data_IF_847037693135
#
_entry.id   IF_847037693135
#
_cell.length_a   1.000
_cell.length_b   1.000
_cell.length_c   1.000
_cell.angle_alpha   90.00
_cell.angle_beta   90.00
_cell.angle_gamma   90.00
#
_symmetry.space_group_name_H-M   'P 1'
#
loop_
_entity.id
_entity.type
_entity.pdbx_description
1 polymer ?
#
# COMPACT_ATOMS: atom_id res chain seq x y z
N UNK A 1 -15.56 -12.70 -4.79
CA UNK A 1 -15.20 -11.10 -4.52
C UNK A 1 -13.47 -11.71 -4.05
N UNK A 2 -12.83 -10.78 -4.48
CA UNK A 2 -11.37 -10.55 -4.87
C UNK A 2 -10.87 -9.63 -4.24
N UNK A 3 -9.50 -9.42 -3.80
CA UNK A 3 -8.27 -8.75 -3.37
C UNK A 3 -7.59 -8.40 -4.85
N UNK A 4 -7.75 -6.92 -4.52
CA UNK A 4 -6.76 -6.78 -6.17
C UNK A 4 -5.64 -5.34 -5.82
N UNK A 5 -4.71 -5.40 -6.12
CA UNK A 5 -3.63 -4.10 -5.89
C UNK A 5 -4.23 -3.06 -6.97
N UNK A 6 -4.61 -1.77 -6.12
CA UNK A 6 -4.88 -0.43 -6.47
C UNK A 6 -3.86 0.05 -7.61
N UNK A 7 -4.80 0.52 -8.75
CA UNK A 7 -3.87 0.62 -9.96
C UNK A 7 -3.72 2.40 -9.86
N UNK A 8 -4.59 3.16 -9.94
CA UNK A 8 -5.31 3.89 -10.25
C UNK A 8 -3.97 5.51 -9.31
N UNK A 9 -2.88 5.34 -9.99
CA UNK A 9 -1.83 6.54 -9.38
C UNK A 9 -1.28 7.84 -10.40
N UNK A 10 -1.23 8.50 -9.44
CA UNK A 10 -0.72 9.86 -10.09
C UNK A 10 0.70 9.93 -9.90
N UNK A 11 1.45 10.93 -10.87
CA UNK A 11 3.02 11.14 -10.84
C UNK A 11 3.14 11.96 -9.77
N UNK A 12 4.62 11.63 -9.29
CA UNK A 12 4.89 12.67 -7.99
C UNK A 12 5.29 14.11 -8.63
N UNK A 13 5.36 14.18 -10.10
CA UNK A 13 6.31 15.31 -10.54
C UNK A 13 5.12 16.31 -11.02
N UNK A 14 4.21 15.67 -12.10
CA UNK A 14 3.57 16.64 -12.89
C UNK A 14 2.23 16.63 -12.56
N UNK A 15 1.68 15.08 -11.62
CA UNK A 15 0.17 14.75 -11.43
C UNK A 15 -0.48 14.18 -12.28
N UNK A 16 -0.02 14.08 -13.65
CA UNK A 16 -0.71 13.21 -14.56
C UNK A 16 -0.96 11.83 -13.80
N UNK A 17 -1.90 11.20 -14.63
CA UNK A 17 -2.10 9.85 -14.57
C UNK A 17 -1.32 8.68 -15.20
N UNK A 18 -0.75 7.82 -14.21
CA UNK A 18 0.62 6.55 -14.33
C UNK A 18 -0.19 5.71 -15.10
N UNK A 19 0.90 5.64 -15.89
CA UNK A 19 0.04 3.90 -16.56
C UNK A 19 0.94 2.73 -16.55
N UNK A 20 0.77 1.71 -16.21
CA UNK A 20 1.58 0.36 -16.12
C UNK A 20 2.14 0.35 -17.37
N UNK A 21 3.53 0.04 -17.59
CA UNK A 21 4.23 -0.47 -18.99
C UNK A 21 4.73 -1.79 -18.48
N UNK A 22 4.74 -2.60 -18.51
CA UNK A 22 5.48 -3.84 -18.18
C UNK A 22 6.16 -3.67 -16.43
N UNK A 23 7.23 -3.26 -16.21
CA UNK A 23 7.57 -3.09 -14.81
C UNK A 23 7.81 -1.36 -14.09
N UNK A 24 7.26 -0.80 -15.09
CA UNK A 24 7.59 0.41 -14.76
C UNK A 24 6.13 1.02 -14.88
N UNK A 25 6.06 2.00 -14.59
CA UNK A 25 4.89 3.21 -14.26
C UNK A 25 5.08 4.57 -14.88
N UNK A 26 4.50 5.00 -15.97
CA UNK A 26 5.22 6.17 -16.91
C UNK A 26 3.96 7.16 -17.30
N UNK A 27 4.19 8.22 -16.78
CA UNK A 27 3.02 9.24 -17.51
C UNK A 27 3.19 9.93 -18.81
N UNK A 28 2.15 10.86 -19.10
CA UNK A 28 2.04 11.34 -20.29
C UNK A 28 3.58 11.85 -20.74
N UNK A 29 4.13 12.71 -19.93
CA UNK A 29 5.33 14.08 -19.94
C UNK A 29 6.73 12.85 -20.18
N UNK A 30 6.49 11.46 -19.38
CA UNK A 30 7.97 10.64 -19.85
C UNK A 30 8.70 10.09 -18.80
N UNK A 31 7.87 11.07 -17.48
CA UNK A 31 8.58 10.49 -15.87
C UNK A 31 8.07 9.22 -16.07
N UNK A 32 9.05 8.53 -15.54
CA UNK A 32 9.21 6.96 -15.20
C UNK A 32 9.55 6.18 -13.71
N UNK A 33 8.94 5.36 -13.32
CA UNK A 33 9.00 4.68 -12.08
C UNK A 33 8.88 2.90 -12.07
N UNK A 34 10.44 2.43 -11.93
CA UNK A 34 10.23 1.00 -11.96
C UNK A 34 9.80 0.47 -10.89
N UNK A 35 9.19 -0.48 -10.71
CA UNK A 35 8.65 -1.42 -10.05
C UNK A 35 9.78 -2.04 -9.46
N UNK A 36 10.00 -2.31 -8.28
CA UNK A 36 11.17 -3.19 -7.27
C UNK A 36 11.13 -4.66 -7.44
N UNK A 37 12.52 -5.39 -7.59
CA UNK A 37 12.16 -6.74 -7.71
C UNK A 37 11.65 -7.55 -6.42
N UNK A 38 10.79 -6.47 -5.48
CA UNK A 38 10.04 -7.14 -4.53
C UNK A 38 8.34 -7.01 -4.80
N UNK A 39 8.06 -6.02 -6.13
CA UNK A 39 6.75 -5.42 -6.02
C UNK A 39 6.34 -3.84 -5.50
N UNK A 40 7.31 -3.62 -4.90
CA UNK A 40 6.67 -2.05 -4.73
C UNK A 40 7.27 -1.19 -5.91
N UNK A 41 6.70 0.16 -5.84
CA UNK A 41 7.09 1.44 -6.18
C UNK A 41 7.57 2.34 -5.37
N UNK A 42 8.42 3.21 -6.01
CA UNK A 42 8.96 4.73 -5.33
C UNK A 42 8.61 5.47 -6.01
N UNK A 43 7.76 6.44 -5.42
CA UNK A 43 6.99 7.74 -6.04
C UNK A 43 7.29 8.86 -5.02
N UNK A 44 8.24 9.08 -3.86
CA UNK A 44 9.29 9.78 -3.39
C UNK A 44 9.95 10.50 -4.06
N UNK A 45 9.75 11.84 -4.11
CA UNK A 45 10.91 12.14 -4.94
C UNK A 45 11.80 13.06 -4.20
N UNK A 46 13.54 12.51 -4.86
CA UNK A 46 14.83 13.16 -4.55
C UNK A 46 14.43 14.40 -3.41
N UNK A 47 13.96 15.22 -4.54
CA UNK A 47 14.39 16.47 -3.58
C UNK A 47 12.98 16.79 -2.72
N UNK A 48 12.33 15.86 -2.00
CA UNK A 48 11.52 16.42 -0.98
C UNK A 48 11.76 15.04 0.16
N UNK A 49 12.72 14.63 -0.02
CA UNK A 49 13.67 13.92 1.17
C UNK A 49 14.13 14.32 1.94
N UNK A 50 13.54 15.38 3.22
CA UNK A 50 14.09 15.56 4.59
C UNK A 50 15.35 14.99 5.02
N UNK A 51 15.75 13.87 4.79
CA UNK A 51 16.95 12.79 5.10
C UNK A 51 17.06 11.92 4.16
N UNK A 52 18.08 11.16 4.11
CA UNK A 52 18.89 10.09 3.35
C UNK A 52 17.92 8.90 3.73
N UNK A 53 17.20 8.48 4.44
CA UNK A 53 16.40 7.53 4.84
C UNK A 53 15.31 8.28 5.81
N UNK A 54 14.14 8.33 4.86
CA UNK A 54 13.07 8.78 5.68
C UNK A 54 11.78 8.27 6.53
N UNK A 55 11.90 8.36 7.54
CA UNK A 55 10.79 7.41 8.51
C UNK A 55 11.30 6.52 9.19
N UNK A 56 11.28 5.07 9.67
CA UNK A 56 11.22 3.91 10.15
C UNK A 56 12.82 3.34 9.96
N UNK A 57 13.68 3.01 10.51
CA UNK A 57 14.84 2.27 9.96
C UNK A 57 14.69 0.95 9.81
N UNK A 58 15.46 -0.06 9.38
CA UNK A 58 14.89 -1.27 8.78
C UNK A 58 15.50 -2.00 10.58
N UNK A 59 15.58 -1.67 11.43
CA UNK A 59 15.94 -2.71 12.58
C UNK A 59 14.91 -1.93 13.43
N UNK A 60 14.35 -0.79 13.16
CA UNK A 60 12.71 -0.04 13.89
C UNK A 60 11.99 -0.99 13.04
N UNK A 61 12.02 -1.73 11.90
CA UNK A 61 10.60 -2.22 11.14
C UNK A 61 10.93 -3.63 11.70
N UNK A 62 11.73 -3.98 11.72
CA UNK A 62 12.06 -5.50 12.34
C UNK A 62 11.70 -5.73 13.89
N UNK A 63 11.47 -4.86 14.54
CA UNK A 63 11.12 -4.98 15.93
C UNK A 63 9.82 -4.55 15.66
N UNK A 64 9.10 -3.95 15.29
CA UNK A 64 7.77 -3.43 14.87
C UNK A 64 7.08 -4.97 14.31
N UNK A 65 7.06 -5.68 13.61
CA UNK A 65 7.15 -6.76 13.21
C UNK A 65 6.93 -8.09 14.33
N UNK A 66 8.26 -8.00 15.13
CA UNK A 66 7.68 -8.81 15.63
C UNK A 66 7.21 -8.56 17.17
N UNK A 67 6.52 -7.41 17.41
CA UNK A 67 5.55 -6.98 18.14
C UNK A 67 4.03 -7.23 17.37
N UNK A 68 4.05 -7.13 16.13
CA UNK A 68 2.68 -7.20 16.09
C UNK A 68 2.41 -8.86 15.29
N UNK A 69 3.23 -9.40 15.10
CA UNK A 69 3.38 -11.13 14.63
C UNK A 69 2.97 -11.84 16.04
N UNK A 70 3.59 -11.27 17.31
CA UNK A 70 3.26 -11.72 18.49
C UNK A 70 1.27 -11.72 19.00
N UNK A 71 1.01 -10.99 18.16
CA UNK A 71 -0.68 -10.56 18.13
C UNK A 71 -1.01 -9.11 19.21
N UNK A 72 -0.26 -8.83 19.75
CA UNK A 72 -0.50 -7.36 20.94
C UNK A 72 -1.87 -6.54 19.98
N UNK A 73 -1.24 -6.47 19.10
CA UNK A 73 -2.20 -4.90 18.39
C UNK A 73 -3.77 -5.87 17.73
N UNK A 74 -3.58 -7.42 17.59
CA UNK A 74 -4.42 -8.35 16.79
C UNK A 74 -5.99 -7.58 17.29
N UNK A 75 -6.67 -7.36 18.26
CA UNK A 75 -7.96 -6.82 18.66
C UNK A 75 -7.96 -5.25 17.85
N UNK A 76 -7.21 -4.50 17.72
CA UNK A 76 -6.96 -3.37 16.74
C UNK A 76 -7.08 -3.64 15.22
N UNK A 77 -6.80 -4.09 14.54
CA UNK A 77 -6.45 -5.16 13.12
C UNK A 77 -8.05 -5.79 13.06
N UNK A 78 -8.43 -6.09 14.03
CA UNK A 78 -10.34 -6.77 13.36
C UNK A 78 -11.17 -5.43 14.02
N UNK A 79 -11.05 -4.90 14.61
CA UNK A 79 -11.82 -3.58 14.83
C UNK A 79 -11.46 -2.59 13.92
N UNK A 80 -10.14 -2.35 13.03
CA UNK A 80 -10.09 -1.46 11.69
C UNK A 80 -11.12 -2.35 10.90
N UNK A 81 -10.12 -3.75 10.27
CA UNK A 81 -10.95 -4.67 9.69
C UNK A 81 -12.79 -4.56 9.29
N UNK A 82 -13.22 -4.78 10.67
CA UNK A 82 -14.61 -4.78 10.22
C UNK A 82 -15.41 -3.26 10.29
N UNK A 83 -14.40 -2.43 10.56
CA UNK A 83 -15.02 -1.03 10.21
C UNK A 83 -14.80 -0.37 8.84
N UNK A 84 -14.03 -1.12 8.32
CA UNK A 84 -13.61 -0.89 6.73
C UNK A 84 -14.81 -1.52 5.45
N UNK A 85 -14.67 -2.78 6.87
CA UNK A 85 -15.55 -4.10 5.78
C UNK A 85 -17.04 -3.62 5.61
N UNK A 86 -17.43 -3.14 6.37
CA UNK A 86 -18.60 -2.43 7.23
C UNK A 86 -19.01 -1.40 6.12
N UNK A 87 -18.12 -0.64 6.04
CA UNK A 87 -18.31 0.65 4.95
C UNK A 87 -18.42 0.53 3.57
N UNK A 88 -17.72 -1.01 3.22
CA UNK A 88 -17.37 -1.31 2.26
C UNK A 88 -18.97 -1.67 1.59
N UNK A 89 -19.49 -2.41 2.51
CA UNK A 89 -21.05 -3.28 2.04
C UNK A 89 -21.89 -2.44 1.96
N UNK A 90 -21.97 -1.08 1.80
CA UNK A 90 -22.79 -0.52 2.31
C UNK A 90 -22.55 0.42 1.07
N UNK A 91 -20.93 0.92 0.64
CA UNK A 91 -20.95 2.18 -0.80
C UNK A 91 -20.79 0.97 -1.85
N UNK A 92 -20.71 -0.28 -2.23
CA UNK A 92 -20.84 -0.81 -3.24
C UNK A 92 -21.94 -0.88 -4.42
N UNK A 93 -21.58 0.33 -5.19
CA UNK A 93 -22.56 0.63 -5.95
C UNK A 93 -21.85 -0.21 -7.35
N UNK A 94 -22.39 -0.48 -8.25
CA UNK A 94 -22.41 -1.12 -9.43
C UNK A 94 -21.12 -2.58 -9.47
N UNK A 95 -21.05 -3.18 -8.40
CA UNK A 95 -19.81 -4.78 -8.12
C UNK A 95 -18.45 -4.09 -8.18
N UNK A 96 -18.45 -3.17 -8.45
CA UNK A 96 -16.59 -2.21 -8.46
C UNK A 96 -15.93 -2.77 -6.90
N UNK A 97 -14.78 -2.67 -7.23
CA UNK A 97 -14.03 -2.90 -5.39
C UNK A 97 -14.10 -1.63 -5.30
N UNK A 98 -14.35 -2.20 -3.47
CA UNK A 98 -14.09 -0.52 -2.76
C UNK A 98 -12.70 -0.69 -2.82
N UNK A 99 -12.36 0.91 -2.93
CA UNK A 99 -10.80 1.16 -2.96
C UNK A 99 -10.71 1.62 -1.58
N UNK A 100 -9.07 0.67 -0.74
CA UNK A 100 -8.46 1.54 0.35
C UNK A 100 -7.10 1.63 0.57
N UNK A 101 -6.95 2.92 0.83
CA UNK A 101 -5.31 3.31 0.86
C UNK A 101 -5.32 3.17 2.65
N UNK A 102 -4.14 2.26 2.86
CA UNK A 102 -3.59 2.30 4.14
C UNK A 102 -2.27 3.66 4.14
N UNK A 103 -2.73 4.49 4.50
CA UNK A 103 -1.61 5.78 4.68
C UNK A 103 -0.74 5.36 6.23
N UNK A 104 0.73 5.39 5.98
CA UNK A 104 1.63 5.08 7.00
C UNK A 104 1.31 3.34 6.91
N UNK A 105 1.24 2.30 6.13
CA UNK A 105 1.16 1.05 6.32
C UNK A 105 2.29 0.24 6.57
N UNK A 106 2.93 1.02 7.31
CA UNK A 106 4.37 0.24 7.76
C UNK A 106 4.95 -0.84 6.82
N UNK A 107 5.29 -1.70 7.48
CA UNK A 107 5.35 -3.42 6.95
C UNK A 107 3.75 -4.07 6.54
N UNK A 108 2.94 -3.69 6.47
CA UNK A 108 1.49 -4.01 5.83
C UNK A 108 0.64 -5.06 6.76
N UNK A 109 0.76 -4.74 7.86
CA UNK A 109 0.26 -5.61 9.29
C UNK A 109 -1.19 -5.49 8.67
N UNK A 110 -2.00 -4.03 8.49
CA UNK A 110 -3.04 -4.03 8.74
C UNK A 110 -4.24 -4.69 7.44
N UNK A 111 -3.27 -4.31 6.47
CA UNK A 111 -3.51 -4.35 5.04
C UNK A 111 -3.90 -6.10 5.02
N UNK A 112 -2.52 -6.57 5.52
CA UNK A 112 -2.74 -7.90 5.42
C UNK A 112 -4.57 -9.10 6.17
N UNK A 113 -4.56 -8.14 7.22
CA UNK A 113 -5.45 -8.38 8.35
C UNK A 113 -6.96 -8.23 8.01
N UNK A 114 -7.10 -6.75 7.03
CA UNK A 114 -8.18 -6.61 6.92
C UNK A 114 -8.70 -7.84 5.68
N UNK A 115 -7.62 -8.18 4.63
CA UNK A 115 -7.44 -8.94 3.94
C UNK A 115 -8.22 -10.67 4.19
N UNK A 116 -7.29 -11.01 4.74
CA UNK A 116 -7.99 -12.41 5.46
C UNK A 116 -9.40 -12.25 6.49
N UNK A 117 -9.57 -11.23 6.67
CA UNK A 117 -11.22 -10.68 7.35
C UNK A 117 -11.97 -10.59 6.17
N UNK A 118 -11.35 -9.90 4.72
CA UNK A 118 -12.45 -10.19 3.33
C UNK A 118 -12.78 -11.26 2.67
N UNK A 119 -12.54 -12.44 3.41
CA UNK A 119 -12.62 -13.68 2.34
C UNK A 119 -14.70 -13.79 1.97
N UNK A 120 -15.07 -13.24 3.06
CA UNK A 120 -16.74 -13.47 2.65
C UNK A 120 -17.40 -12.11 2.83
N UNK A 121 -16.71 -10.89 1.95
CA UNK A 121 -16.71 -9.46 1.75
C UNK A 121 -16.94 -9.01 0.58
N UNK A 122 -17.30 -7.77 0.03
CA UNK A 122 -17.39 -7.32 -1.33
C UNK A 122 -16.09 -7.20 -1.50
N UNK A 123 -15.36 -7.19 -2.70
CA UNK A 123 -13.67 -7.34 -4.10
C UNK A 123 -13.46 -5.64 -3.12
N UNK A 124 -11.95 -5.25 -2.80
CA UNK A 124 -11.23 -4.59 -1.89
C UNK A 124 -10.55 -4.28 -2.99
N UNK A 125 -9.71 -3.00 -3.89
CA UNK A 125 -9.05 -2.68 -3.92
C UNK A 125 -7.39 -1.83 -3.18
N UNK A 126 -6.75 -2.73 -2.89
CA UNK A 126 -5.74 -2.07 -1.72
C UNK A 126 -4.46 -1.39 -2.47
N UNK A 127 -4.60 -0.32 -1.42
CA UNK A 127 -2.67 0.26 -1.49
C UNK A 127 -2.18 0.69 -0.37
N UNK A 128 -1.16 -0.08 0.06
CA UNK A 128 -0.12 0.55 1.30
C UNK A 128 0.93 1.48 0.68
N UNK A 129 0.37 2.44 1.60
CA UNK A 129 1.91 4.16 1.47
C UNK A 129 2.56 3.97 2.59
N UNK A 130 3.90 4.68 2.66
CA UNK A 130 4.55 4.96 3.57
C UNK A 130 5.83 5.65 3.30
N UNK A 131 6.31 6.71 3.98
CA UNK A 131 7.63 6.90 3.93
C UNK A 131 9.00 6.52 3.72
N UNK A 132 8.70 5.57 4.68
CA UNK A 132 10.01 4.74 4.65
C UNK A 132 9.93 3.29 3.71
N UNK A 133 11.15 3.66 3.09
CA UNK A 133 11.26 2.32 1.88
C UNK A 133 11.87 1.30 2.80
N UNK A 134 11.92 1.22 3.72
CA UNK A 134 12.18 -0.10 4.60
C UNK A 134 10.80 -1.04 4.80
N UNK A 135 9.62 0.00 5.63
CA UNK A 135 8.63 -0.50 5.71
C UNK A 135 8.03 -1.25 4.45
N UNK A 136 7.88 -0.02 3.53
CA UNK A 136 6.93 -0.66 2.11
C UNK A 136 7.61 -1.77 1.60
N UNK A 137 9.61 -2.03 1.52
CA UNK A 137 9.89 -3.46 1.49
C UNK A 137 9.80 -4.59 2.23
N UNK A 138 9.50 -4.36 3.41
CA UNK A 138 9.12 -5.52 4.29
C UNK A 138 7.69 -5.84 3.77
N UNK A 139 6.68 -5.24 3.47
CA UNK A 139 5.50 -5.04 3.27
C UNK A 139 5.31 -5.85 2.38
N UNK A 140 6.21 -5.64 0.85
CA UNK A 140 6.29 -6.20 -0.62
C UNK A 140 6.61 -7.67 -0.56
N UNK A 141 7.53 -7.84 0.30
CA UNK A 141 8.57 -8.86 0.68
C UNK A 141 7.73 -10.26 1.17
N UNK A 142 6.76 -9.56 1.61
CA UNK A 142 5.34 -10.64 2.13
C UNK A 142 4.55 -10.77 1.39
N UNK A 143 4.02 -10.07 0.58
CA UNK A 143 2.68 -10.12 -0.45
C UNK A 143 3.36 -11.60 -1.99
N UNK A 144 2.55 -12.10 -2.70
CA UNK A 144 2.65 -12.94 -3.73
C UNK A 144 3.16 -12.46 -4.75
N UNK A 145 4.11 -12.56 -5.46
CA UNK A 145 5.00 -11.75 -5.87
C UNK A 145 3.54 -11.82 -7.39
N UNK A 146 3.34 -12.91 -7.99
CA UNK A 146 2.41 -13.44 -8.81
C UNK A 146 0.58 -13.25 -8.76
N UNK A 147 0.29 -12.91 -7.24
CA UNK A 147 -0.81 -11.88 -7.34
C UNK A 147 -0.82 -11.34 -6.06
N UNK A 148 -0.55 -10.07 -6.35
CA UNK A 148 -0.26 -9.70 -5.03
C UNK A 148 -1.42 -8.82 -4.54
N UNK A 149 -1.61 -8.81 -3.32
CA UNK A 149 -2.64 -8.35 -2.66
C UNK A 149 -3.00 -6.81 -2.65
N UNK A 150 -1.71 -6.23 -2.62
CA UNK A 150 -1.77 -4.73 -2.64
C UNK A 150 -0.66 -3.79 -3.39
N UNK A 151 -1.05 -2.67 -3.90
CA UNK A 151 0.09 -1.96 -4.27
C UNK A 151 0.91 -1.30 -3.66
N UNK A 152 1.77 -1.52 -3.18
CA UNK A 152 3.11 -1.16 -2.32
C UNK A 152 3.71 0.10 -2.78
N UNK A 153 3.61 1.31 -2.61
CA UNK A 153 3.96 2.35 -2.60
C UNK A 153 4.87 3.46 -1.76
N UNK A 154 6.07 3.37 -1.71
CA UNK A 154 6.98 4.77 -1.00
C UNK A 154 6.70 6.01 -2.09
N UNK A 155 5.70 6.54 -0.92
CA UNK A 155 5.70 8.37 -0.76
C UNK A 155 5.35 9.01 0.33
N UNK A 156 4.68 9.82 -0.05
CA UNK A 156 4.37 11.20 1.22
C UNK A 156 2.85 11.52 1.33
N UNK A 157 1.76 11.57 1.85
CA UNK A 157 0.67 12.00 1.93
C UNK A 157 0.79 13.46 2.36
N UNK A 158 2.25 14.47 2.52
CA UNK A 158 2.22 15.53 2.64
C UNK A 158 2.01 16.45 2.16
N UNK A 159 1.38 16.13 0.41
CA UNK A 159 1.39 16.76 -0.57
C UNK A 159 -0.05 16.18 -1.69
N UNK A 160 -0.89 16.10 -0.83
CA UNK A 160 -1.91 14.99 -1.65
C UNK A 160 -2.26 16.00 -3.14
N UNK A 161 -1.71 15.49 -4.26
CA UNK A 161 -2.15 16.33 -5.74
C UNK A 161 -3.58 15.00 -6.25
#
# INVERSE_FOLDING_TARGET
MGITPFQALACPLDGEALIRSGNTWICPDGHSFDIAKQGYVNLLPVQQKRSHDPGDSKAMVAARQRFLDAGHYQPIAESVSNAVLSHAKVQTVDNLPFSCLDAGCGEGYYLRQLADAAANSPSLSLMGLDISKWAVLAAAKQDAKHSPLSSWVVGSNAHPR
#
